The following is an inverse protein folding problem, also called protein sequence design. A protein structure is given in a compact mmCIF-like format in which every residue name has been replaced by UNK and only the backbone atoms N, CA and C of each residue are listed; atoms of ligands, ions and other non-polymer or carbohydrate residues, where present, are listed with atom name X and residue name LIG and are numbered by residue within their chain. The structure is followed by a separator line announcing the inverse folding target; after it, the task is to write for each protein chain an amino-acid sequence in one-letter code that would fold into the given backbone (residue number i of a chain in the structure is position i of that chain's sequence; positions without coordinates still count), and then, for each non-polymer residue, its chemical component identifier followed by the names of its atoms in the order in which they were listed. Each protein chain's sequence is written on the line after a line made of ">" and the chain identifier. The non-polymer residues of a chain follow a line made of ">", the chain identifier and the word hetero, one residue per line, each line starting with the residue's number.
data_IF_256577660047
#
_entry.id   IF_256577660047
#
_cell.length_a   1.000
_cell.length_b   1.000
_cell.length_c   1.000
_cell.angle_alpha   90.00
_cell.angle_beta   90.00
_cell.angle_gamma   90.00
#
_symmetry.space_group_name_H-M   'P 1'
#
loop_
_entity.id
_entity.type
_entity.pdbx_description
1 polymer ?
#
# COMPACT_ATOMS: atom_id res chain seq x y z
N UNK A 1 -8.39 -11.96 7.41
CA UNK A 1 -7.47 -11.96 8.96
C UNK A 1 -8.13 -11.48 10.65
N UNK A 2 -8.80 -12.14 10.93
CA UNK A 2 -9.60 -11.19 12.24
C UNK A 2 -8.51 -12.10 13.72
N UNK A 3 -8.73 -11.20 14.66
CA UNK A 3 -8.62 -12.12 15.85
C UNK A 3 -9.11 -11.07 16.88
N UNK A 4 -9.81 -11.90 17.95
CA UNK A 4 -10.12 -11.48 19.42
C UNK A 4 -8.93 -10.82 20.40
N UNK A 5 -9.17 -9.51 20.06
CA UNK A 5 -7.58 -9.10 21.00
C UNK A 5 -7.58 -9.39 22.26
N UNK A 6 -8.80 -9.55 23.21
CA UNK A 6 -8.99 -10.09 24.61
C UNK A 6 -7.94 -11.40 24.63
N UNK A 7 -7.52 -11.99 23.40
CA UNK A 7 -6.91 -13.28 23.62
C UNK A 7 -5.57 -13.20 23.51
N UNK A 8 -5.13 -12.01 23.02
CA UNK A 8 -3.93 -11.47 22.79
C UNK A 8 -3.44 -10.06 23.75
N UNK A 9 -4.13 -10.53 24.78
CA UNK A 9 -3.54 -8.67 25.47
C UNK A 9 -3.69 -7.29 25.79
N UNK A 10 -4.89 -7.39 24.90
CA UNK A 10 -5.57 -6.42 23.93
C UNK A 10 -4.68 -5.80 23.14
N UNK A 11 -4.04 -6.60 22.13
CA UNK A 11 -3.46 -6.33 20.96
C UNK A 11 -4.37 -5.76 19.75
N UNK A 12 -4.81 -4.77 19.89
CA UNK A 12 -5.29 -4.50 18.60
C UNK A 12 -4.78 -4.07 16.95
N UNK A 13 -3.63 -4.04 17.13
CA UNK A 13 -2.98 -4.22 15.71
C UNK A 13 -1.54 -4.44 15.25
N UNK A 14 -1.30 -5.55 14.28
CA UNK A 14 -0.11 -6.05 14.67
C UNK A 14 0.44 -5.79 13.07
N UNK A 15 1.95 -5.44 12.80
CA UNK A 15 2.36 -5.70 11.70
C UNK A 15 3.03 -6.92 11.00
N UNK A 16 2.76 -7.10 9.77
CA UNK A 16 2.85 -8.14 8.68
C UNK A 16 3.88 -7.93 7.49
N UNK A 17 4.84 -8.52 6.70
CA UNK A 17 5.52 -8.19 5.83
C UNK A 17 4.56 -8.56 4.75
N UNK A 18 4.86 -7.70 3.67
CA UNK A 18 3.67 -7.21 2.64
C UNK A 18 3.15 -8.71 1.77
N UNK A 19 4.41 -9.49 1.63
CA UNK A 19 4.93 -10.49 0.70
C UNK A 19 3.59 -11.61 0.99
N UNK A 20 3.57 -11.60 2.22
CA UNK A 20 2.99 -12.90 2.88
C UNK A 20 1.00 -12.26 2.60
N UNK A 21 0.66 -10.90 2.51
CA UNK A 21 -0.57 -10.22 2.89
C UNK A 21 -0.52 -10.42 1.14
N UNK A 22 -2.44 -10.63 0.81
CA UNK A 22 -3.04 -10.39 -0.64
C UNK A 22 -3.09 -8.97 -0.73
N UNK A 23 -2.63 -7.77 -1.32
CA UNK A 23 -2.80 -6.70 -1.99
C UNK A 23 -3.57 -6.19 -3.16
N UNK A 24 -3.96 -5.38 -3.06
CA UNK A 24 -4.20 -5.01 -4.97
C UNK A 24 -3.01 -4.49 -5.17
N UNK A 25 -3.10 -4.91 -6.91
CA UNK A 25 -2.43 -4.17 -7.71
C UNK A 25 -2.58 -2.68 -8.13
N UNK A 26 -2.05 -1.52 -7.58
CA UNK A 26 -2.08 -0.49 -8.12
C UNK A 26 -1.17 -0.37 -9.06
N UNK A 27 -1.47 0.50 -10.82
CA UNK A 27 -0.57 1.28 -11.23
C UNK A 27 -1.06 2.64 -11.58
N UNK A 28 0.32 3.27 -12.19
CA UNK A 28 0.03 4.74 -12.60
C UNK A 28 -0.24 4.38 -14.11
N UNK A 29 -1.63 4.73 -14.37
CA UNK A 29 -2.08 4.79 -15.61
C UNK A 29 -1.32 5.60 -17.03
N UNK A 30 -1.12 6.76 -16.24
CA UNK A 30 -0.18 7.61 -17.31
C UNK A 30 1.71 8.13 -16.46
N UNK A 31 2.41 7.12 -16.76
CA UNK A 31 3.60 7.34 -16.42
C UNK A 31 4.58 7.93 -17.40
N UNK A 32 5.40 8.82 -16.86
CA UNK A 32 6.37 9.02 -17.70
C UNK A 32 7.69 8.36 -17.94
N UNK A 33 7.78 7.51 -16.86
CA UNK A 33 8.84 6.26 -17.90
C UNK A 33 7.79 4.86 -17.90
N UNK A 34 8.50 3.73 -16.92
CA UNK A 34 7.06 2.71 -17.05
C UNK A 34 6.23 2.52 -16.00
N UNK A 35 5.60 1.71 -16.80
CA UNK A 35 4.10 1.31 -15.88
C UNK A 35 4.87 -0.04 -14.98
N UNK A 36 4.93 0.60 -13.52
CA UNK A 36 5.23 -0.06 -12.62
C UNK A 36 3.87 -0.42 -11.13
N UNK A 37 4.18 -1.72 -10.88
CA UNK A 37 3.14 -1.74 -9.73
C UNK A 37 3.64 -0.92 -8.43
N UNK A 38 2.45 -0.51 -7.74
CA UNK A 38 2.89 0.54 -6.53
C UNK A 38 3.13 -0.58 -5.30
N UNK A 39 4.33 0.25 -4.91
CA UNK A 39 5.25 0.05 -3.76
C UNK A 39 6.48 -0.93 -3.68
N UNK A 40 7.21 -1.13 -3.62
CA UNK A 40 8.62 -2.38 -3.28
C UNK A 40 8.75 -3.40 -2.01
N UNK A 41 8.98 -4.44 -2.51
CA UNK A 41 9.32 -5.86 -2.05
C UNK A 41 9.51 -5.45 -0.27
N UNK A 42 10.07 -4.58 0.13
CA UNK A 42 10.08 -4.29 1.58
C UNK A 42 9.16 -3.54 2.54
N UNK A 43 8.11 -3.84 2.30
CA UNK A 43 7.33 -2.43 3.42
C UNK A 43 6.54 -3.74 4.32
N UNK A 44 5.95 -3.03 5.59
CA UNK A 44 5.17 -3.39 6.38
C UNK A 44 3.72 -3.58 6.19
N UNK A 45 2.82 -4.42 6.60
CA UNK A 45 1.10 -3.96 6.43
C UNK A 45 0.81 -4.12 7.50
N UNK A 46 0.11 -2.83 7.95
CA UNK A 46 -0.76 -2.74 9.41
C UNK A 46 -2.17 -3.51 9.34
N UNK A 47 -2.22 -4.46 10.28
CA UNK A 47 -3.22 -5.14 10.19
C UNK A 47 -3.77 -4.91 11.49
N UNK A 48 -5.73 -4.68 11.92
CA UNK A 48 -6.00 -4.20 12.55
C UNK A 48 -6.84 -5.63 13.13
N UNK A 49 -7.10 -5.35 14.40
CA UNK A 49 -7.61 -6.75 15.07
C UNK A 49 -9.48 -7.31 14.39
N UNK A 50 -10.07 -6.66 13.43
CA UNK A 50 -11.27 -6.95 13.24
C UNK A 50 -11.35 -7.23 11.50
N UNK A 51 -9.75 -7.24 10.80
CA UNK A 51 -9.72 -7.70 10.06
C UNK A 51 -9.62 -6.29 8.54
N UNK A 52 -9.32 -5.63 8.98
CA UNK A 52 -9.03 -3.81 9.04
C UNK A 52 -7.40 -4.11 8.12
N UNK A 53 -7.00 -3.66 6.99
CA UNK A 53 -5.87 -3.27 6.24
C UNK A 53 -5.38 -2.27 6.38
N UNK A 54 -4.00 -1.50 7.00
CA UNK A 54 -3.44 -0.51 6.30
C UNK A 54 -2.38 -0.37 5.83
N UNK A 55 -2.27 -0.47 4.70
CA UNK A 55 -0.83 -0.15 3.57
C UNK A 55 -0.85 1.29 2.90
N UNK A 56 0.42 1.95 3.54
CA UNK A 56 0.66 2.92 2.92
C UNK A 56 2.18 2.72 2.45
N UNK A 57 2.35 2.70 1.25
CA UNK A 57 3.43 2.51 0.32
C UNK A 57 4.02 3.85 -0.02
N UNK A 58 5.40 3.80 0.82
CA UNK A 58 6.43 5.21 0.00
C UNK A 58 6.90 4.87 -1.07
N UNK A 59 6.94 6.16 -2.36
CA UNK A 59 7.55 5.45 -3.46
C UNK A 59 7.38 6.97 -4.58
N UNK A 60 8.24 7.30 -5.06
CA UNK A 60 7.96 8.16 -6.41
C UNK A 60 7.53 8.19 -7.39
N UNK A 61 6.69 8.67 -7.61
CA UNK A 61 5.83 8.34 -9.30
C UNK A 61 6.11 9.48 -9.98
N UNK A 62 6.41 9.50 -11.08
CA UNK A 62 6.36 10.63 -12.22
C UNK A 62 5.31 10.33 -13.58
N UNK A 63 4.26 11.61 -13.42
CA UNK A 63 3.30 11.57 -14.67
C UNK A 63 3.53 12.13 -15.89
N UNK A 64 3.04 12.23 -17.21
CA UNK A 64 2.93 12.98 -17.58
C UNK A 64 1.98 13.59 -17.53
N UNK A 65 1.67 15.27 -17.91
CA UNK A 65 1.07 15.94 -17.88
C UNK A 65 1.22 16.93 -19.14
N UNK A 66 0.37 17.13 -20.22
CA UNK A 66 0.61 17.95 -21.21
C UNK A 66 0.27 19.42 -20.14
N UNK A 67 1.22 19.86 -20.59
CA UNK A 67 0.98 21.61 -20.39
C UNK A 67 1.02 22.25 -21.58
N UNK A 68 0.22 23.35 -21.63
CA UNK A 68 -0.62 23.94 -22.54
C UNK A 68 0.36 25.47 -22.73
N UNK A 69 0.91 25.50 -23.17
CA UNK A 69 2.08 26.95 -23.83
C UNK A 69 1.60 28.30 -24.40
N UNK A 70 0.34 28.20 -24.70
CA UNK A 70 -0.16 29.48 -25.60
C UNK A 70 -0.63 30.27 -25.05
N UNK A 71 0.36 31.28 -24.97
CA UNK A 71 0.06 32.71 -24.62
C UNK A 71 -0.10 34.25 -25.85
#
# INVERSE_FOLDING_TARGET
>A
MTWAAKDFGYMFTTTLPQHIVWKPEILLVIPYDEVESLGFDQQTIRLIFNGGIYWSPIEVYQSVCPVDVTF
#
